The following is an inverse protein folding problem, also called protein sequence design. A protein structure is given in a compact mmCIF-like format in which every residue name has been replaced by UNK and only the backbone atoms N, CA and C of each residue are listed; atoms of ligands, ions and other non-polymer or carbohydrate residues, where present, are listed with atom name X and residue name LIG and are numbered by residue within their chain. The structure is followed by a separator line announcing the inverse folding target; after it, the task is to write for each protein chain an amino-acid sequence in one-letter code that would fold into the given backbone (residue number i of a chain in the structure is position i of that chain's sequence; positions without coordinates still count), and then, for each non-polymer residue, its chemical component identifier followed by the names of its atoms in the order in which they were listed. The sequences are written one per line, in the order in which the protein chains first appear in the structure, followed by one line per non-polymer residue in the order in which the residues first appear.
data_IF_456370092579
#
_entry.id   IF_456370092579
#
_cell.length_a   1.000
_cell.length_b   1.000
_cell.length_c   1.000
_cell.angle_alpha   90.00
_cell.angle_beta   90.00
_cell.angle_gamma   90.00
#
_symmetry.space_group_name_H-M   'P 1'
#
loop_
_entity.id
_entity.type
_entity.pdbx_description
1 polymer ?
#
# COMPACT_ATOMS: atom_id res chain seq x y z
N UNK A 1 -16.84 8.92 6.95
CA UNK A 1 -15.95 10.39 7.60
C UNK A 1 -14.90 10.11 6.98
N UNK A 2 -14.08 11.16 6.71
CA UNK A 2 -12.94 11.48 5.81
C UNK A 2 -12.38 12.95 6.75
N UNK A 3 -11.90 12.85 7.89
CA UNK A 3 -11.84 14.32 8.31
C UNK A 3 -10.39 14.89 7.79
N UNK A 4 -9.59 14.06 6.94
CA UNK A 4 -8.47 14.27 6.58
C UNK A 4 -8.40 14.94 5.18
N UNK A 5 -9.44 14.33 4.27
CA UNK A 5 -9.63 15.10 3.24
C UNK A 5 -8.93 14.02 1.98
N UNK A 6 -8.35 12.93 2.92
CA UNK A 6 -7.04 12.40 1.93
C UNK A 6 -7.97 11.29 0.98
N UNK A 7 -7.48 10.93 -0.15
CA UNK A 7 -7.58 10.37 -0.71
C UNK A 7 -7.86 8.52 -0.06
N UNK A 8 -9.11 7.82 -0.93
CA UNK A 8 -9.01 6.47 -0.02
C UNK A 8 -7.66 5.70 -0.12
N UNK A 9 -7.31 4.81 1.07
CA UNK A 9 -6.25 4.10 0.95
C UNK A 9 -5.22 5.10 1.65
N UNK A 10 -5.38 6.59 1.91
CA UNK A 10 -4.65 7.43 2.41
C UNK A 10 -5.37 7.63 4.40
N UNK A 11 -4.47 7.53 5.22
CA UNK A 11 -5.01 7.67 6.52
C UNK A 11 -3.49 8.70 7.41
N UNK A 12 -3.93 9.87 8.00
CA UNK A 12 -3.47 10.70 9.10
C UNK A 12 -3.38 10.03 10.21
N UNK A 13 -1.88 9.77 10.23
CA UNK A 13 -1.56 9.41 12.02
C UNK A 13 -0.57 10.26 13.01
N UNK A 14 -1.06 10.66 14.03
CA UNK A 14 -0.60 11.21 15.09
C UNK A 14 0.19 10.25 16.27
N UNK A 15 1.43 9.85 15.98
CA UNK A 15 1.91 9.46 17.06
C UNK A 15 2.20 9.93 18.32
N UNK A 16 1.59 8.73 19.39
CA UNK A 16 1.26 9.42 20.59
C UNK A 16 2.37 10.33 21.52
N UNK A 17 3.58 9.37 20.74
CA UNK A 17 5.29 9.68 21.75
C UNK A 17 5.67 11.07 21.36
N UNK A 18 5.38 11.44 20.31
CA UNK A 18 6.45 12.13 19.78
C UNK A 18 5.44 13.19 19.18
N UNK A 19 4.27 13.27 19.01
CA UNK A 19 3.22 14.67 18.94
C UNK A 19 3.34 14.73 17.47
N UNK A 20 4.03 13.74 16.38
CA UNK A 20 4.20 14.19 14.95
C UNK A 20 3.28 13.17 14.42
N UNK A 21 3.01 13.56 13.04
CA UNK A 21 1.87 13.95 12.19
C UNK A 21 2.70 12.72 11.27
N UNK A 22 1.93 11.60 10.50
CA UNK A 22 2.51 10.62 9.47
C UNK A 22 1.38 10.94 8.96
N UNK A 23 1.56 9.92 7.53
CA UNK A 23 0.60 9.95 6.50
C UNK A 23 0.80 8.46 5.95
N UNK A 24 -0.34 7.86 6.26
CA UNK A 24 0.29 6.05 6.60
C UNK A 24 -0.64 5.55 4.95
N UNK A 25 -0.06 4.85 4.43
CA UNK A 25 -1.24 4.02 3.51
C UNK A 25 -1.96 2.83 4.24
N UNK A 26 -3.08 2.68 3.83
CA UNK A 26 -3.88 1.63 4.59
C UNK A 26 -4.40 0.37 3.62
N UNK A 27 -5.19 -0.39 4.00
CA UNK A 27 -5.43 -1.73 3.24
C UNK A 27 -6.65 -1.07 2.15
N UNK A 28 -7.23 -0.40 2.07
CA UNK A 28 -8.27 0.81 1.36
C UNK A 28 -7.27 1.21 -0.14
N UNK A 29 -6.27 1.24 0.25
CA UNK A 29 -5.55 1.56 -1.58
C UNK A 29 -5.17 0.28 -2.21
N UNK A 30 -4.91 -0.68 -1.57
CA UNK A 30 -5.03 -2.05 -2.54
C UNK A 30 -6.58 -2.67 -2.24
N UNK A 31 -7.19 -2.07 -1.80
CA UNK A 31 -8.83 -3.08 -1.65
C UNK A 31 -9.98 -2.10 -1.38
N UNK A 32 -9.90 -1.29 -2.34
CA UNK A 32 -10.91 -0.50 -2.70
C UNK A 32 -11.01 -0.68 -3.74
N UNK A 33 -11.93 -1.27 -4.65
CA UNK A 33 -12.24 -0.81 -6.19
C UNK A 33 -13.31 0.31 -6.41
N UNK A 34 -13.27 0.86 -7.53
CA UNK A 34 -14.42 1.58 -8.61
C UNK A 34 -15.11 1.04 -9.86
N UNK A 35 -15.87 0.94 -10.32
CA UNK A 35 -16.49 0.48 -11.60
C UNK A 35 -17.46 1.59 -12.01
N UNK A 36 -17.55 1.67 -13.48
CA UNK A 36 -18.10 3.21 -13.06
C UNK A 36 -19.40 2.59 -14.62
N UNK A 37 -20.25 2.65 -14.93
CA UNK A 37 -21.18 2.74 -15.77
C UNK A 37 -22.27 3.36 -15.67
N UNK A 38 -22.78 3.92 -17.01
CA UNK A 38 -23.97 4.81 -17.39
C UNK A 38 -23.65 6.02 -16.39
N UNK A 39 -22.54 6.28 -16.50
CA UNK A 39 -21.96 8.27 -15.82
C UNK A 39 -21.92 7.67 -13.87
N UNK A 40 -22.21 6.81 -13.42
CA UNK A 40 -22.26 6.04 -11.89
C UNK A 40 -20.95 5.71 -11.74
N UNK A 41 -20.44 5.70 -10.58
CA UNK A 41 -19.95 5.07 -9.53
C UNK A 41 -20.14 4.33 -9.06
N UNK A 42 -19.68 3.03 -8.77
CA UNK A 42 -20.00 2.44 -7.81
C UNK A 42 -18.48 1.46 -6.98
N UNK A 43 -18.50 2.23 -5.69
CA UNK A 43 -17.57 1.71 -4.86
C UNK A 43 -17.48 0.63 -4.31
N UNK A 44 -16.66 -0.11 -4.56
CA UNK A 44 -16.24 -1.66 -3.82
C UNK A 44 -15.24 -1.30 -3.03
N UNK A 45 -15.95 -1.62 -1.34
CA UNK A 45 -15.43 -1.85 -0.44
C UNK A 45 -14.50 -3.13 -0.19
N UNK A 46 -13.81 -3.58 0.17
CA UNK A 46 -12.92 -4.71 -0.02
C UNK A 46 -13.19 -5.24 -1.28
N UNK A 47 -12.81 -4.48 -2.28
CA UNK A 47 -12.35 -5.40 -3.77
C UNK A 47 -11.49 -4.57 -4.05
N UNK A 48 -10.73 -5.48 -5.42
CA UNK A 48 -9.42 -5.09 -5.87
C UNK A 48 -9.09 -3.71 -6.55
N UNK A 49 -8.77 -2.71 -5.46
CA UNK A 49 -8.35 -1.56 -6.74
C UNK A 49 -7.17 -1.67 -7.95
N UNK A 50 -7.61 -1.27 -8.71
CA UNK A 50 -7.21 -1.08 -10.32
C UNK A 50 -6.92 0.06 -10.29
N UNK A 51 -5.12 -0.05 -9.42
CA UNK A 51 -3.89 1.00 -9.99
C UNK A 51 -2.80 -0.50 -10.14
N UNK A 52 -1.90 0.13 -10.82
CA UNK A 52 -0.51 -0.07 -11.14
C UNK A 52 0.27 0.28 -9.59
N UNK A 53 0.76 -0.40 -9.00
CA UNK A 53 1.65 0.01 -7.49
C UNK A 53 2.57 0.59 -8.23
N UNK A 54 3.53 -0.28 -9.18
CA UNK A 54 5.03 -0.05 -8.95
C UNK A 54 5.14 -0.81 -10.76
N UNK A 55 5.92 0.25 -11.45
CA UNK A 55 6.66 -0.14 -12.70
C UNK A 55 8.27 -0.02 -12.84
N UNK A 56 8.79 -0.96 -12.90
CA UNK A 56 10.38 -1.30 -13.16
C UNK A 56 10.72 -0.33 -14.05
N UNK A 57 10.05 0.09 -15.27
CA UNK A 57 10.52 1.05 -16.18
C UNK A 57 10.15 2.27 -15.81
N UNK A 58 11.07 3.14 -15.66
CA UNK A 58 10.89 4.25 -15.90
C UNK A 58 10.45 5.17 -17.02
N UNK A 59 9.19 4.58 -17.37
CA UNK A 59 8.58 5.29 -18.54
C UNK A 59 8.17 6.87 -18.05
N UNK A 60 8.32 7.34 -19.19
CA UNK A 60 7.57 9.16 -18.89
C UNK A 60 6.08 8.82 -19.24
N UNK A 61 5.26 7.45 -19.97
CA UNK A 61 4.47 7.17 -19.93
C UNK A 61 3.51 7.00 -18.54
N UNK A 62 2.77 7.45 -18.03
CA UNK A 62 2.73 7.18 -16.30
C UNK A 62 1.54 5.68 -16.68
N UNK A 63 2.17 4.85 -15.54
CA UNK A 63 1.11 3.75 -15.34
C UNK A 63 1.63 3.75 -13.89
N UNK A 64 2.40 3.46 -13.30
CA UNK A 64 2.79 3.14 -11.73
C UNK A 64 2.34 4.44 -10.95
N UNK A 65 1.88 4.13 -9.90
CA UNK A 65 1.39 4.84 -8.57
C UNK A 65 2.80 5.78 -8.40
N UNK A 66 3.35 4.71 -7.51
CA UNK A 66 4.76 4.57 -6.75
C UNK A 66 5.58 5.84 -8.33
N UNK A 67 6.13 5.87 -9.88
CA UNK A 67 6.56 6.50 -10.23
C UNK A 67 5.45 8.13 -10.09
N UNK A 68 4.37 7.86 -10.68
CA UNK A 68 3.25 9.00 -10.86
C UNK A 68 4.29 10.17 -9.05
N UNK A 69 3.60 9.48 -8.01
CA UNK A 69 3.93 9.74 -7.00
C UNK A 69 6.00 10.74 -6.70
N UNK A 70 6.43 9.79 -7.01
CA UNK A 70 8.01 10.39 -6.58
C UNK A 70 8.25 11.52 -7.97
N UNK A 71 8.07 11.44 -8.86
CA UNK A 71 8.12 12.33 -9.80
C UNK A 71 6.78 13.89 -9.23
N UNK A 72 5.97 13.78 -8.68
CA UNK A 72 5.25 14.90 -8.54
C UNK A 72 5.81 15.62 -6.67
N UNK A 73 6.74 14.56 -6.17
CA UNK A 73 7.38 14.63 -5.13
C UNK A 73 8.50 15.57 -5.71
N UNK A 74 9.35 15.11 -6.89
CA UNK A 74 10.61 15.56 -7.43
C UNK A 74 10.45 17.09 -7.84
N UNK A 75 8.89 17.05 -8.94
CA UNK A 75 8.51 18.39 -9.02
C UNK A 75 8.28 19.24 -8.05
N UNK A 76 7.59 18.85 -6.81
CA UNK A 76 7.36 19.85 -5.82
C UNK A 76 8.46 20.66 -5.65
N UNK A 77 9.56 19.44 -4.95
CA UNK A 77 10.46 19.93 -4.30
C UNK A 77 11.56 20.87 -5.11
N UNK A 78 11.36 20.51 -6.58
CA UNK A 78 12.56 21.64 -6.93
C UNK A 78 12.15 22.77 -7.66
N UNK A 79 11.05 22.71 -7.85
CA UNK A 79 10.10 23.85 -8.18
C UNK A 79 9.68 24.83 -6.73
N UNK A 80 10.33 25.86 -6.73
CA UNK A 80 10.43 26.82 -5.81
C UNK A 80 8.96 27.44 -5.37
N UNK A 81 7.99 27.86 -6.92
CA UNK A 81 6.93 27.95 -6.44
C UNK A 81 5.60 26.98 -5.84
N UNK A 82 6.36 25.35 -6.36
CA UNK A 82 5.37 24.45 -5.92
C UNK A 82 5.60 24.28 -4.31
N UNK A 83 6.44 24.19 -4.12
CA UNK A 83 7.05 23.73 -2.83
C UNK A 83 6.79 25.15 -2.09
N UNK A 84 6.40 26.60 -2.26
CA UNK A 84 5.80 27.25 -1.46
C UNK A 84 4.64 26.85 -1.38
N UNK A 85 3.95 26.89 -2.30
CA UNK A 85 2.39 26.71 -1.85
C UNK A 85 2.20 25.63 -1.11
N UNK A 86 2.93 24.34 -1.73
CA UNK A 86 2.46 23.00 -0.85
C UNK A 86 2.96 23.65 0.67
N UNK A 87 3.99 24.52 0.99
CA UNK A 87 4.34 24.24 2.36
C UNK A 87 3.67 25.28 3.41
N UNK A 88 2.76 26.21 2.54
CA UNK A 88 1.69 27.14 3.35
C UNK A 88 0.68 26.34 3.19
N UNK A 89 -0.24 25.59 2.30
CA UNK A 89 -1.42 24.33 2.94
C UNK A 89 -0.76 23.90 3.71
N UNK A 90 0.26 23.40 3.86
CA UNK A 90 0.85 21.89 4.97
C UNK A 90 0.67 22.58 6.45
N UNK A 91 1.55 23.85 6.57
CA UNK A 91 2.41 24.57 7.87
C UNK A 91 0.88 25.67 8.16
N UNK A 92 0.34 26.32 7.22
CA UNK A 92 -0.37 27.29 7.77
C UNK A 92 -0.26 28.15 7.95
N UNK A 93 -0.18 29.03 9.79
CA UNK A 93 0.63 29.84 9.95
C UNK A 93 1.61 29.60 10.72
N UNK A 94 2.16 28.55 10.68
CA UNK A 94 3.20 28.09 10.73
C UNK A 94 4.38 28.14 9.92
N UNK A 95 3.96 28.59 8.76
CA UNK A 95 4.99 28.50 7.44
C UNK A 95 6.45 29.11 7.51
N UNK A 96 6.38 30.41 8.34
CA UNK A 96 7.68 31.28 8.50
C UNK A 96 8.76 30.61 9.44
N UNK A 97 7.82 29.77 10.36
CA UNK A 97 9.26 28.98 11.23
C UNK A 97 9.27 27.45 10.82
N UNK A 98 8.44 26.88 9.93
CA UNK A 98 8.80 25.37 10.11
C UNK A 98 8.67 25.01 8.51
N UNK A 99 9.00 25.83 7.47
CA UNK A 99 9.21 25.61 6.07
C UNK A 99 10.56 25.64 5.72
N UNK A 100 11.58 24.96 6.54
CA UNK A 100 12.98 24.77 6.80
C UNK A 100 13.32 23.96 6.90
N UNK A 101 12.59 23.11 8.18
CA UNK A 101 12.63 21.81 8.76
C UNK A 101 11.49 21.03 7.35
N UNK A 102 10.67 21.48 7.00
CA UNK A 102 9.41 20.39 5.75
C UNK A 102 10.10 20.23 4.86
N UNK A 103 11.35 21.66 4.32
CA UNK A 103 11.87 21.25 3.40
C UNK A 103 12.89 19.93 2.95
N UNK A 104 13.91 19.82 4.51
CA UNK A 104 14.66 18.80 5.01
C UNK A 104 13.98 17.81 4.77
N UNK A 105 12.54 17.39 5.85
CA UNK A 105 12.27 16.18 5.79
C UNK A 105 11.59 15.83 4.69
N UNK A 106 11.19 16.38 3.29
CA UNK A 106 10.29 16.51 2.32
C UNK A 106 11.80 15.89 1.26
N UNK A 107 12.54 16.64 1.66
CA UNK A 107 14.20 15.77 1.27
C UNK A 107 14.47 14.23 1.03
N UNK A 108 14.23 14.11 2.38
CA UNK A 108 14.82 12.88 3.15
C UNK A 108 13.90 11.85 2.82
N UNK A 109 12.33 12.08 2.78
CA UNK A 109 11.43 11.24 2.05
C UNK A 109 11.64 10.93 0.61
N UNK A 110 11.91 12.08 -0.47
CA UNK A 110 11.84 11.68 -1.58
C UNK A 110 13.15 11.23 -2.19
N UNK A 111 14.76 11.48 -1.46
CA UNK A 111 15.61 10.48 -1.98
C UNK A 111 15.72 8.96 -1.66
N UNK A 112 14.59 8.90 0.16
CA UNK A 112 14.75 7.37 0.51
C UNK A 112 13.61 6.83 -1.17
N UNK A 113 12.72 7.30 -1.47
CA UNK A 113 12.18 6.79 -2.72
C UNK A 113 12.49 6.42 -3.57
N UNK A 114 13.74 7.63 -4.32
CA UNK A 114 14.04 7.37 -5.16
C UNK A 114 15.31 6.50 -5.51
N UNK A 115 15.98 6.03 -4.42
CA UNK A 115 17.31 5.55 -3.73
C UNK A 115 16.44 4.29 -3.81
N UNK A 116 15.36 4.03 -3.38
CA UNK A 116 14.87 2.26 -3.20
C UNK A 116 14.53 2.16 -4.90
N UNK A 117 14.02 2.97 -5.41
CA UNK A 117 13.78 2.53 -6.83
C UNK A 117 14.69 2.58 -7.99
N UNK A 118 16.07 3.34 -7.31
CA UNK A 118 17.18 2.93 -8.02
C UNK A 118 17.70 1.53 -7.96
N UNK A 119 17.81 1.53 -6.57
CA UNK A 119 18.37 0.28 -6.02
C UNK A 119 17.26 -1.32 -6.60
N UNK A 120 16.13 -1.08 -6.56
CA UNK A 120 15.47 -1.99 -6.96
C UNK A 120 15.76 -2.27 -8.77
N UNK A 121 15.91 -1.55 -9.55
CA UNK A 121 15.75 -1.23 -10.62
C UNK A 121 17.71 -1.60 -11.09
N UNK A 122 18.71 -1.19 -10.23
CA UNK A 122 19.67 -1.49 -10.76
C UNK A 122 19.59 -3.10 -10.59
N UNK A 123 19.51 -3.89 -9.21
CA UNK A 123 19.46 -5.32 -8.95
C UNK A 123 18.41 -6.19 -10.41
N UNK A 124 17.72 -5.60 -10.88
CA UNK A 124 16.76 -5.89 -11.25
C UNK A 124 15.36 -6.64 -10.65
N UNK A 125 15.28 -6.36 -9.52
CA UNK A 125 14.81 -7.29 -8.57
C UNK A 125 13.45 -7.17 -9.05
N UNK A 126 12.93 -6.72 -9.92
CA UNK A 126 10.91 -6.37 -10.42
C UNK A 126 11.23 -6.99 -11.84
N UNK A 127 11.90 -7.52 -12.73
CA UNK A 127 11.83 -7.53 -13.93
C UNK A 127 10.76 -7.38 -14.95
N UNK A 128 9.29 -8.44 -13.96
CA UNK A 128 7.91 -8.03 -14.93
C UNK A 128 7.00 -6.96 -14.29
N UNK A 129 6.52 -6.70 -15.23
CA UNK A 129 5.51 -5.74 -15.07
C UNK A 129 4.28 -5.98 -14.07
N UNK A 130 4.40 -5.44 -13.02
CA UNK A 130 3.01 -6.07 -11.71
C UNK A 130 1.78 -5.96 -13.15
N UNK A 131 1.24 -4.65 -13.18
CA UNK A 131 0.69 -4.35 -14.23
C UNK A 131 -1.18 -4.07 -13.09
N UNK A 132 -1.98 -3.38 -13.58
CA UNK A 132 -3.47 -2.97 -12.69
C UNK A 132 -3.73 -4.02 -11.96
N UNK A 133 -4.04 -3.81 -11.09
CA UNK A 133 -4.93 -4.82 -10.08
C UNK A 133 -3.58 -5.85 -8.96
N UNK A 134 -2.55 -5.68 -9.53
CA UNK A 134 -1.54 -7.54 -9.26
C UNK A 134 -0.33 -6.40 -8.57
N UNK A 135 0.05 -7.32 -7.86
CA UNK A 135 1.84 -7.30 -7.29
C UNK A 135 2.21 -8.73 -6.57
N UNK A 136 3.34 -8.59 -6.67
CA UNK A 136 4.09 -9.88 -6.43
C UNK A 136 4.52 -9.52 -4.61
N UNK A 137 3.38 -9.51 -4.08
CA UNK A 137 3.58 -9.54 -2.23
C UNK A 137 4.30 -10.22 -1.77
N UNK A 138 4.68 -11.21 -2.43
CA UNK A 138 5.89 -12.30 -1.19
C UNK A 138 7.26 -11.76 -1.75
N UNK A 139 7.22 -11.73 -3.23
CA UNK A 139 8.69 -11.09 -3.50
C UNK A 139 9.22 -9.63 -2.85
N UNK A 140 7.85 -8.65 -2.78
CA UNK A 140 8.43 -7.28 -2.20
C UNK A 140 8.38 -7.59 -0.77
N UNK A 141 7.41 -8.59 0.35
CA UNK A 141 8.17 -8.32 1.68
C UNK A 141 9.47 -9.38 1.72
N UNK A 142 9.57 -10.47 0.91
CA UNK A 142 11.06 -10.95 1.49
C UNK A 142 12.05 -10.10 0.97
N UNK A 143 11.67 -9.29 0.19
CA UNK A 143 13.20 -8.45 -0.28
C UNK A 143 13.44 -7.24 0.79
N UNK A 144 12.12 -6.42 1.17
CA UNK A 144 12.31 -5.26 1.90
C UNK A 144 12.65 -6.47 3.69
N UNK A 145 12.24 -7.30 3.95
CA UNK A 145 12.91 -8.26 5.15
C UNK A 145 13.91 -8.63 5.01
N UNK A 146 13.82 -9.24 3.97
CA UNK A 146 15.20 -10.06 4.17
C UNK A 146 16.47 -9.55 3.32
N UNK A 147 16.47 -8.55 2.37
CA UNK A 147 17.33 -7.88 1.50
C UNK A 147 17.38 -6.37 2.58
N UNK A 148 16.30 -5.21 2.25
CA UNK A 148 16.66 -4.90 3.14
C UNK A 148 16.97 -4.17 4.67
N UNK A 149 16.24 -5.14 5.15
CA UNK A 149 16.44 -5.07 6.55
C UNK A 149 17.57 -5.79 7.73
N UNK A 150 17.59 -6.97 6.36
CA UNK A 150 18.43 -7.89 7.32
C UNK A 150 20.68 -7.60 6.23
N UNK A 151 20.29 -8.34 5.22
CA UNK A 151 21.48 -8.30 4.32
C UNK A 151 20.82 -8.37 3.00
N UNK A 152 21.39 -7.49 1.72
CA UNK A 152 21.32 -7.15 0.21
C UNK A 152 21.03 -8.50 -0.54
N UNK A 153 22.51 -9.29 -0.10
CA UNK A 153 22.69 -10.77 -0.73
C UNK A 153 21.31 -11.84 -0.59
N UNK A 154 20.35 -11.32 0.17
CA UNK A 154 19.10 -12.16 0.66
C UNK A 154 18.12 -11.53 -0.76
N UNK A 155 18.42 -10.25 -1.81
CA UNK A 155 17.67 -9.73 -2.58
C UNK A 155 17.34 -11.31 -3.69
N UNK A 156 15.99 -11.31 -3.71
CA UNK A 156 15.92 -12.20 -5.14
C UNK A 156 15.18 -11.48 -5.84
N UNK A 157 14.49 -11.75 -7.17
CA UNK A 157 14.19 -11.58 -8.06
C UNK A 157 12.31 -11.84 -7.87
N UNK A 158 11.67 -10.71 -7.62
CA UNK A 158 10.34 -10.99 -7.24
C UNK A 158 9.29 -10.44 -8.89
N UNK A 159 9.23 -11.72 -9.76
CA UNK A 159 8.41 -11.98 -11.15
C UNK A 159 7.11 -12.75 -11.48
N UNK A 160 6.15 -12.92 -9.76
CA UNK A 160 5.38 -13.79 -9.58
C UNK A 160 3.82 -12.60 -9.28
N UNK A 161 3.45 -11.48 -9.92
CA UNK A 161 2.14 -11.26 -9.89
C UNK A 161 1.19 -11.37 -9.81
N UNK A 162 0.06 -11.29 -8.77
CA UNK A 162 -1.07 -12.33 -8.72
C UNK A 162 -2.00 -10.74 -8.32
N UNK A 163 -3.34 -11.16 -8.22
CA UNK A 163 -4.24 -10.30 -8.14
C UNK A 163 -4.71 -10.00 -6.86
N UNK A 164 -4.80 -8.61 -6.22
CA UNK A 164 -5.43 -8.38 -5.39
C UNK A 164 -6.38 -8.87 -4.71
N UNK A 165 -6.68 -10.05 -3.94
CA UNK A 165 -7.96 -10.48 -3.31
C UNK A 165 -8.68 -9.27 -2.89
N UNK A 166 -10.30 -10.03 -2.93
CA UNK A 166 -11.43 -9.40 -2.14
C UNK A 166 -11.06 -9.42 -0.73
N UNK A 167 -11.22 -8.78 0.09
CA UNK A 167 -11.46 -8.81 1.73
C UNK A 167 -12.48 -9.28 2.22
N UNK A 168 -13.71 -9.42 1.91
CA UNK A 168 -15.00 -10.24 2.43
C UNK A 168 -15.01 -11.37 2.76
N UNK A 169 -14.99 -12.01 3.66
CA UNK A 169 -14.60 -12.92 4.49
C UNK A 169 -13.55 -13.82 4.27
N UNK A 170 -12.23 -12.67 4.11
CA UNK A 170 -11.32 -13.39 4.39
C UNK A 170 -10.60 -13.89 5.74
N UNK A 171 -11.52 -13.38 7.06
CA UNK A 171 -11.25 -14.29 8.82
C UNK A 171 -11.96 -15.23 8.12
N UNK A 172 -12.24 -16.30 7.10
CA UNK A 172 -13.25 -17.84 6.96
C UNK A 172 -11.68 -18.52 7.12
N UNK A 173 -10.38 -18.13 6.19
CA UNK A 173 -9.70 -19.22 5.89
C UNK A 173 -8.41 -19.05 7.09
N UNK A 174 -7.87 -19.52 7.34
CA UNK A 174 -6.73 -19.90 8.44
C UNK A 174 -5.58 -19.34 7.66
N UNK A 175 -4.93 -19.95 6.92
CA UNK A 175 -4.27 -19.83 5.86
C UNK A 175 -4.38 -18.72 4.45
N UNK A 176 -3.23 -18.14 3.91
CA UNK A 176 -3.97 -17.29 3.19
C UNK A 176 -2.56 -17.14 1.77
N UNK A 177 -2.32 -16.27 0.94
CA UNK A 177 -1.72 -16.13 -0.23
C UNK A 177 -1.57 -17.09 -1.08
N UNK A 178 -1.33 -16.98 -2.74
CA UNK A 178 -1.74 -17.35 -3.49
C UNK A 178 -1.15 -18.83 -3.48
N UNK A 179 0.40 -19.70 -2.59
CA UNK A 179 0.75 -20.83 -2.21
C UNK A 179 0.21 -20.56 -0.87
N UNK A 180 -1.00 -20.36 0.27
CA UNK A 180 -1.17 -20.78 1.44
C UNK A 180 -0.20 -20.54 2.44
N UNK A 181 0.51 -20.53 2.48
CA UNK A 181 1.96 -20.03 3.27
C UNK A 181 2.33 -19.02 4.53
N UNK A 182 1.03 -17.73 4.23
CA UNK A 182 1.06 -16.96 5.41
C UNK A 182 -0.30 -17.13 6.74
N UNK A 183 -0.26 -17.20 7.41
CA UNK A 183 -1.37 -18.01 8.93
C UNK A 183 -2.11 -16.22 9.13
N UNK A 184 -3.43 -16.58 9.01
CA UNK A 184 -4.52 -15.57 9.75
C UNK A 184 -4.28 -14.91 11.22
N UNK A 185 -4.75 -14.33 11.41
CA UNK A 185 -4.35 -12.58 10.85
C UNK A 185 -3.66 -12.11 10.47
N UNK A 186 -2.59 -11.88 11.82
CA UNK A 186 -1.73 -11.12 12.15
C UNK A 186 -0.59 -11.64 11.67
N UNK A 187 0.00 -12.68 11.09
CA UNK A 187 1.17 -12.76 10.36
C UNK A 187 0.96 -12.16 8.97
N UNK A 188 0.11 -12.56 8.39
CA UNK A 188 -0.22 -11.94 7.33
C UNK A 188 -0.46 -10.37 7.11
N UNK A 189 -1.09 -9.83 8.31
CA UNK A 189 -0.75 -8.43 8.22
C UNK A 189 0.30 -7.80 8.55
N UNK A 190 1.46 -8.26 9.37
CA UNK A 190 2.57 -8.02 9.69
C UNK A 190 3.36 -7.90 8.40
N UNK A 191 3.74 -9.14 7.72
CA UNK A 191 4.32 -9.62 6.36
C UNK A 191 3.71 -8.10 5.63
N UNK A 192 2.17 -7.77 5.32
CA UNK A 192 2.26 -7.02 4.51
C UNK A 192 2.55 -5.28 4.84
N UNK A 193 2.57 -5.26 5.85
CA UNK A 193 2.64 -3.68 6.91
C UNK A 193 4.17 -3.77 6.33
N UNK A 194 4.79 -4.61 6.38
CA UNK A 194 6.51 -4.59 6.60
C UNK A 194 6.66 -4.74 5.01
N UNK A 195 5.86 -5.48 4.02
CA UNK A 195 6.18 -5.06 2.13
C UNK A 195 5.99 -4.31 1.41
N UNK A 196 4.86 -3.12 2.64
CA UNK A 196 4.50 -1.35 2.14
C UNK A 196 5.31 -0.83 2.83
N UNK A 197 6.27 -1.08 3.52
CA UNK A 197 7.39 0.25 3.80
C UNK A 197 7.38 0.46 5.65
N UNK A 198 6.92 -0.47 6.28
CA UNK A 198 7.48 -0.12 7.71
C UNK A 198 8.03 -0.70 7.85
N UNK A 199 8.68 0.02 8.99
CA UNK A 199 10.41 -0.08 9.33
C UNK A 199 10.19 -1.22 10.08
N UNK A 200 11.62 -2.21 10.21
CA UNK A 200 12.31 -3.27 10.71
C UNK A 200 13.21 -2.83 11.49
N UNK A 201 13.56 -2.59 12.76
CA UNK A 201 14.98 -2.47 13.26
C UNK A 201 15.94 -3.84 13.43
N UNK A 202 16.46 -4.36 12.71
CA UNK A 202 17.44 -5.63 13.21
C UNK A 202 18.94 -5.36 13.14
N UNK A 203 19.55 -4.44 12.02
CA UNK A 203 20.56 -4.17 12.42
C UNK A 203 20.69 -2.54 12.44
N UNK A 204 22.11 -2.13 13.10
CA UNK A 204 22.82 -0.73 12.97
C UNK A 204 22.88 -0.11 11.27
N UNK A 205 23.08 0.93 10.88
CA UNK A 205 23.58 1.36 9.56
C UNK A 205 24.85 0.58 9.29
N UNK A 206 25.79 0.35 10.16
CA UNK A 206 27.26 -0.73 10.24
C UNK A 206 26.90 -2.07 10.15
N UNK A 207 25.76 -2.49 9.94
CA UNK A 207 25.69 -3.84 10.05
C UNK A 207 25.89 -4.41 11.01
N UNK A 208 26.01 -4.39 12.09
CA UNK A 208 25.69 -5.34 13.62
C UNK A 208 24.56 -5.21 13.86
N UNK A 209 24.21 -6.35 14.52
CA UNK A 209 23.29 -6.58 15.69
C UNK A 209 22.72 -5.32 15.88
N UNK A 210 21.62 -4.88 16.73
CA UNK A 210 21.06 -4.41 18.02
C UNK A 210 21.03 -4.47 18.70
N UNK A 211 21.32 -4.17 19.72
CA UNK A 211 20.52 -4.75 21.32
C UNK A 211 19.88 -5.25 21.48
N UNK A 212 19.62 -6.70 22.01
CA UNK A 212 18.61 -6.83 22.75
C UNK A 212 17.40 -6.56 22.60
N UNK A 213 16.95 -5.74 23.74
CA UNK A 213 16.15 -5.13 24.03
C UNK A 213 15.69 -4.22 23.05
N UNK A 214 16.34 -3.52 21.88
CA UNK A 214 16.14 -2.79 20.46
C UNK A 214 15.41 -3.71 19.06
N UNK A 215 15.89 -5.05 19.78
CA UNK A 215 15.96 -5.67 18.04
C UNK A 215 13.99 -5.56 18.02
N UNK A 216 13.87 -6.18 17.01
CA UNK A 216 12.19 -5.85 16.66
C UNK A 216 11.76 -4.60 16.96
N UNK A 217 12.18 -3.73 16.95
CA UNK A 217 11.71 -2.19 16.84
C UNK A 217 11.14 -2.09 15.54
N UNK A 218 9.39 -1.69 15.68
CA UNK A 218 8.74 -1.60 13.87
C UNK A 218 7.83 -0.50 14.15
N UNK A 219 7.67 0.04 13.11
CA UNK A 219 6.61 0.97 12.70
C UNK A 219 5.06 0.13 12.36
N UNK A 220 5.63 -1.10 12.29
CA UNK A 220 4.47 -2.03 12.54
C UNK A 220 2.84 -1.72 13.92
N UNK A 221 2.02 -1.03 13.21
CA UNK A 221 0.75 -0.93 14.60
C UNK A 221 0.15 -1.41 14.74
N UNK A 222 0.83 -2.83 15.46
CA UNK A 222 -0.12 -4.16 15.82
C UNK A 222 -0.94 -4.13 16.50
N UNK A 223 -2.13 -3.22 17.28
CA UNK A 223 -2.62 -2.37 18.10
C UNK A 223 -4.39 -2.83 16.63
N UNK A 224 -3.86 -1.37 16.14
CA UNK A 224 -4.55 -1.13 15.00
C UNK A 224 -4.65 -2.37 14.10
N UNK A 225 -3.69 -2.72 13.38
CA UNK A 225 -3.90 -4.37 12.99
C UNK A 225 -5.13 -5.35 13.19
N UNK A 226 -4.91 -5.39 14.22
CA UNK A 226 -5.79 -6.43 15.35
C UNK A 226 -7.73 -5.45 15.38
N UNK A 227 -7.54 -4.27 15.45
CA UNK A 227 -8.71 -3.35 15.03
C UNK A 227 -9.29 -3.61 13.94
N UNK A 228 -8.69 -3.85 12.98
CA UNK A 228 -8.69 -3.73 11.70
C UNK A 228 -9.62 -5.15 11.02
N UNK A 229 -8.52 -5.86 11.26
CA UNK A 229 -9.26 -7.65 11.70
C UNK A 229 -10.78 -7.47 11.86
N UNK A 230 -10.98 -7.21 12.97
CA UNK A 230 -11.94 -7.03 13.90
C UNK A 230 -12.85 -6.30 13.20
N UNK A 231 -13.14 -5.24 12.67
CA UNK A 231 -13.74 -4.53 11.87
C UNK A 231 -13.94 -5.42 10.36
N UNK A 232 -13.04 -6.51 9.84
CA UNK A 232 -13.09 -7.39 8.49
C UNK A 232 -14.31 -7.94 8.56
N UNK A 233 -13.89 -8.46 10.09
CA UNK A 233 -15.31 -9.57 10.40
C UNK A 233 -16.39 -8.83 9.71
N UNK A 234 -16.82 -7.64 10.33
CA UNK A 234 -18.47 -7.48 9.25
C UNK A 234 -18.53 -7.36 7.69
N UNK A 235 -17.35 -7.24 7.45
CA UNK A 235 -17.53 -6.68 5.66
C UNK A 235 -17.61 -7.95 4.89
N UNK A 236 -18.69 -7.65 4.26
CA UNK A 236 -20.09 -8.31 3.44
C UNK A 236 -19.47 -8.27 1.91
N UNK A 237 -19.49 -9.43 1.31
CA UNK A 237 -19.37 -8.68 -0.37
C UNK A 237 -20.49 -8.10 -0.43
N UNK A 238 -20.44 -6.80 -1.67
CA UNK A 238 -21.30 -5.97 -2.18
C UNK A 238 -22.59 -6.49 -2.69
N UNK A 239 -23.85 -6.07 -2.17
CA UNK A 239 -24.93 -6.12 -3.15
C UNK A 239 -25.30 -6.14 -4.76
N UNK A 240 -25.77 -6.73 -5.16
CA UNK A 240 -25.80 -6.10 -6.68
C UNK A 240 -26.49 -4.71 -6.76
N UNK A 241 -26.38 -4.33 -7.41
CA UNK A 241 -27.09 -2.65 -8.05
C UNK A 241 -27.87 -2.87 -8.53
N UNK A 242 -28.78 -3.13 -8.08
CA UNK A 242 -29.93 -3.65 -9.36
C UNK A 242 -30.50 -1.76 -10.19
N UNK A 243 -30.44 -0.98 -9.09
CA UNK A 243 -30.47 0.20 -9.64
C UNK A 243 -30.03 0.99 -11.03
N UNK A 244 -28.53 1.18 -10.97
CA UNK A 244 -27.38 0.88 -11.81
C UNK A 244 -27.57 -0.05 -12.98
N UNK A 245 -27.03 -1.39 -12.56
CA UNK A 245 -26.57 -2.48 -13.52
C UNK A 245 -28.39 -3.31 -13.79
N UNK A 246 -29.61 -2.54 -13.26
CA UNK A 246 -30.56 -4.00 -13.71
C UNK A 246 -30.78 -5.10 -13.03
N UNK A 247 -31.71 -5.29 -12.98
CA UNK A 247 -32.62 -6.84 -11.91
C UNK A 247 -31.60 -8.00 -13.10
N UNK A 248 -31.27 -8.77 -12.04
CA UNK A 248 -30.69 -10.05 -12.28
C UNK A 248 -31.73 -10.69 -12.68
N UNK A 249 -31.16 -11.67 -14.25
CA UNK A 249 -32.59 -12.76 -14.69
C UNK A 249 -32.42 -13.42 -14.00
N UNK A 250 -33.38 -14.50 -13.18
CA UNK A 250 -32.78 -15.49 -12.68
C UNK A 250 -33.39 -16.61 -13.32
N UNK A 251 -33.75 -16.69 -14.76
CA UNK A 251 -33.73 -17.92 -15.99
C UNK A 251 -32.27 -18.31 -15.87
N UNK A 252 -31.23 -17.38 -16.60
CA UNK A 252 -29.94 -17.24 -16.58
C UNK A 252 -29.20 -17.50 -15.45
N UNK A 253 -29.54 -17.21 -14.38
CA UNK A 253 -28.63 -17.15 -13.36
C UNK A 253 -28.87 -18.85 -12.64
N UNK A 254 -29.84 -19.20 -12.85
CA UNK A 254 -30.48 -20.23 -12.11
C UNK A 254 -29.93 -21.53 -13.30
N UNK A 255 -29.80 -21.41 -14.73
CA UNK A 255 -29.00 -22.07 -15.72
C UNK A 255 -26.98 -22.27 -15.28
N UNK A 256 -26.67 -20.82 -15.47
CA UNK A 256 -25.65 -20.71 -14.73
C UNK A 256 -25.32 -21.36 -13.45
N UNK A 257 -26.35 -21.79 -12.24
CA UNK A 257 -25.78 -22.37 -11.26
C UNK A 257 -25.46 -23.88 -11.47
N UNK A 258 -26.18 -24.25 -12.26
CA UNK A 258 -26.37 -25.99 -12.88
C UNK A 258 -24.89 -25.76 -13.63
N UNK A 259 -24.73 -25.65 -14.49
CA UNK A 259 -23.43 -25.48 -14.99
C UNK A 259 -22.18 -25.39 -14.27
N UNK A 260 -22.43 -24.16 -13.37
CA UNK A 260 -21.14 -24.27 -12.54
C UNK A 260 -21.01 -25.80 -11.54
N UNK A 261 -21.86 -26.55 -11.03
CA UNK A 261 -21.81 -27.43 -10.22
C UNK A 261 -21.49 -28.63 -11.41
N UNK A 262 -21.38 -28.59 -12.59
CA UNK A 262 -20.80 -29.75 -13.34
C UNK A 262 -18.98 -29.38 -13.67
#
# INVERSE_FOLDING_TARGET
LNPGNLPVGFARHEDDETGRAYLDVTCAACHTGELRYGGQAIRIDGGAAMHSLASTVPTLRGGAFGQALGMSMAFTYYNPLKFRRFAEQVLGERYEQDRAQLRHDFKQVLDRLLGTAYNDWHRGLYPTEEGFGRTDAFGRIANSVFGDAIDPANYRVANAPVSYPHLWNIWKFDWVQWNGSAMQPMARNIGEALGVGATLRLLHENGQPVAEAERYASGVRVRDLHRLETTLMQLAPPRWPEDVLGVIDLKQASLGRALYKE
#
